data_IF_527122850033
#
_entry.id   IF_527122850033
#
_cell.length_a   1.000
_cell.length_b   1.000
_cell.length_c   1.000
_cell.angle_alpha   90.00
_cell.angle_beta   90.00
_cell.angle_gamma   90.00
#
_symmetry.space_group_name_H-M   'P 1'
#
loop_
_entity.id
_entity.type
_entity.pdbx_description
1 polymer ?
#
# COMPACT_ATOMS: atom_id res chain seq x y z
N UNK A 1 10.80 -8.92 -32.54
CA UNK A 1 10.09 -7.67 -32.82
C UNK A 1 9.05 -7.86 -31.54
N UNK A 2 8.97 -7.04 -30.77
CA UNK A 2 8.05 -6.32 -29.70
C UNK A 2 6.67 -6.15 -30.22
N UNK A 3 5.58 -6.41 -30.29
CA UNK A 3 4.44 -5.75 -30.52
C UNK A 3 4.19 -4.27 -29.38
N UNK A 4 4.34 -3.28 -31.02
CA UNK A 4 4.17 -1.95 -30.09
C UNK A 4 2.61 -1.39 -29.95
N UNK A 5 1.80 -2.47 -30.22
CA UNK A 5 0.23 -2.13 -30.34
C UNK A 5 -0.28 -3.01 -28.74
N UNK A 6 0.44 -3.72 -28.84
CA UNK A 6 0.16 -4.36 -27.17
C UNK A 6 -0.83 -3.45 -26.05
N UNK A 7 -1.77 -3.73 -25.29
CA UNK A 7 -2.55 -2.98 -25.10
C UNK A 7 -1.60 -2.39 -23.40
N UNK A 8 -2.06 -1.00 -23.19
CA UNK A 8 -1.19 -0.70 -22.01
C UNK A 8 -1.77 -1.06 -21.12
N UNK A 9 -1.20 -2.39 -20.18
CA UNK A 9 -1.96 -3.55 -18.77
C UNK A 9 -2.55 -2.50 -17.95
N UNK A 10 -3.68 -2.64 -17.99
CA UNK A 10 -4.60 -1.82 -16.82
C UNK A 10 -4.44 -1.17 -15.37
N UNK A 11 -4.70 -0.55 -15.02
CA UNK A 11 -4.02 0.49 -14.06
C UNK A 11 -4.25 -0.64 -12.71
N UNK A 12 -5.51 -1.24 -12.69
CA UNK A 12 -5.72 -2.26 -11.56
C UNK A 12 -5.05 -3.31 -11.28
N UNK A 13 -4.45 -3.83 -12.88
CA UNK A 13 -4.09 -5.19 -13.01
C UNK A 13 -2.50 -5.09 -12.38
N UNK A 14 -1.97 -3.97 -12.45
CA UNK A 14 -0.55 -3.45 -12.17
C UNK A 14 -1.03 -3.49 -10.34
N UNK A 15 -2.25 -3.02 -9.67
CA UNK A 15 -2.19 -2.62 -8.63
C UNK A 15 -2.08 -4.68 -7.67
N UNK A 16 -2.92 -5.06 -8.43
CA UNK A 16 -3.28 -6.40 -7.68
C UNK A 16 -1.54 -6.62 -7.82
N UNK A 17 -1.86 -6.90 -9.09
CA UNK A 17 0.50 -7.70 -9.24
C UNK A 17 1.25 -6.78 -8.09
N UNK A 18 0.89 -5.92 -8.15
CA UNK A 18 2.07 -5.45 -6.82
C UNK A 18 1.38 -6.00 -4.94
N UNK A 19 0.29 -6.02 -4.95
CA UNK A 19 -0.35 -6.30 -4.04
C UNK A 19 0.14 -7.95 -3.59
N UNK A 20 -0.03 -8.78 -4.56
CA UNK A 20 0.62 -10.07 -4.53
C UNK A 20 1.54 -10.51 -4.62
N UNK A 21 2.83 -9.52 -5.51
CA UNK A 21 4.27 -9.66 -4.91
C UNK A 21 4.31 -9.30 -3.27
N UNK A 22 3.61 -8.38 -2.74
CA UNK A 22 3.90 -7.76 -1.37
C UNK A 22 3.60 -9.08 -0.69
N UNK A 23 2.86 -9.63 -0.70
CA UNK A 23 1.77 -10.31 0.07
C UNK A 23 3.11 -11.73 0.36
N UNK A 24 3.74 -11.89 -1.01
CA UNK A 24 4.30 -13.12 -1.10
C UNK A 24 5.76 -13.15 -0.74
N UNK A 25 5.98 -12.04 -0.96
CA UNK A 25 7.72 -11.49 -0.27
C UNK A 25 7.73 -11.64 1.11
N UNK A 26 6.59 -11.11 1.83
CA UNK A 26 6.06 -10.38 3.07
C UNK A 26 5.96 -11.58 3.84
N UNK A 27 5.87 -13.31 3.47
CA UNK A 27 5.59 -14.19 3.89
C UNK A 27 6.81 -14.76 4.47
N UNK A 28 7.63 -14.43 3.44
CA UNK A 28 9.14 -14.85 3.45
C UNK A 28 10.40 -13.79 4.40
N UNK A 29 9.58 -13.11 4.98
CA UNK A 29 10.72 -12.35 5.39
C UNK A 29 11.53 -12.67 6.87
N UNK A 30 11.06 -13.82 7.40
CA UNK A 30 11.84 -13.88 8.82
C UNK A 30 12.39 -15.36 8.15
N UNK A 31 12.61 -15.36 6.69
CA UNK A 31 13.77 -17.08 6.78
C UNK A 31 14.22 -16.34 5.26
N UNK A 32 14.42 -15.34 4.40
CA UNK A 32 14.76 -14.90 3.50
C UNK A 32 15.28 -13.17 3.37
N UNK A 33 16.66 -13.22 3.72
CA UNK A 33 17.00 -11.39 4.15
C UNK A 33 16.60 -10.80 3.29
N UNK A 34 16.19 -11.01 1.85
CA UNK A 34 15.63 -10.29 0.66
C UNK A 34 14.31 -10.15 0.53
N UNK A 35 13.47 -10.98 1.11
CA UNK A 35 12.10 -10.77 0.93
C UNK A 35 11.41 -9.42 1.83
N UNK A 36 12.13 -8.85 3.09
CA UNK A 36 11.45 -7.90 3.52
C UNK A 36 11.72 -6.57 2.65
N UNK A 37 12.80 -6.43 1.61
CA UNK A 37 13.15 -5.34 0.30
C UNK A 37 11.85 -5.97 -0.35
N UNK A 38 11.80 -6.98 -0.88
CA UNK A 38 10.81 -7.00 -2.08
C UNK A 38 9.53 -7.09 -1.46
N UNK A 39 9.12 -6.71 -0.64
CA UNK A 39 7.84 -6.95 -0.21
C UNK A 39 7.75 -4.88 0.09
N UNK A 40 8.76 -4.60 0.82
CA UNK A 40 8.84 -2.63 0.10
C UNK A 40 8.65 -2.05 -1.16
N UNK A 41 9.46 -3.00 -1.34
CA UNK A 41 9.36 -1.97 -3.00
C UNK A 41 8.02 -2.50 -3.66
N UNK A 42 7.83 -3.45 -3.50
CA UNK A 42 6.00 -4.02 -4.28
C UNK A 42 5.20 -2.98 -3.39
N UNK A 43 5.47 -2.31 -2.10
CA UNK A 43 4.33 -1.13 -1.71
C UNK A 43 4.81 0.15 -2.34
N UNK A 44 5.90 0.79 -2.30
CA UNK A 44 6.45 1.70 -3.19
C UNK A 44 5.68 1.51 -4.40
N UNK A 45 5.49 0.84 -5.33
CA UNK A 45 5.72 0.72 -6.52
C UNK A 45 3.82 0.80 -6.69
N UNK A 46 3.14 0.00 -5.86
CA UNK A 46 1.55 -0.29 -5.74
C UNK A 46 1.24 1.58 -5.34
N UNK A 47 2.08 2.28 -4.51
CA UNK A 47 1.99 3.14 -3.95
C UNK A 47 2.02 4.54 -4.79
N UNK A 48 2.85 4.63 -5.58
CA UNK A 48 3.04 5.39 -7.19
C UNK A 48 1.98 5.65 -7.62
N UNK A 49 1.04 4.38 -7.63
CA UNK A 49 -0.06 4.58 -8.47
C UNK A 49 -1.25 4.27 -8.10
N UNK A 50 -1.49 4.81 -6.94
CA UNK A 50 -2.59 4.82 -5.92
C UNK A 50 -3.69 5.40 -6.07
N UNK A 51 -3.06 6.38 -6.66
CA UNK A 51 -4.32 7.54 -6.39
C UNK A 51 -5.13 7.00 -8.00
N UNK A 52 -4.48 6.69 -9.13
CA UNK A 52 -4.50 6.26 -10.29
C UNK A 52 -5.96 4.82 -10.55
N UNK A 53 -5.14 4.14 -9.02
CA UNK A 53 -6.23 2.80 -9.04
C UNK A 53 -7.33 3.61 -8.11
N UNK A 54 -6.95 4.38 -7.60
CA UNK A 54 -8.59 4.73 -6.61
C UNK A 54 -9.58 4.94 -7.15
N UNK A 55 -9.22 6.11 -8.78
CA UNK A 55 -9.78 6.53 -9.59
C UNK A 55 -10.89 5.53 -10.59
N UNK A 56 -9.55 4.47 -10.58
CA UNK A 56 -10.40 3.08 -11.62
C UNK A 56 -11.18 2.34 -10.86
N UNK A 57 -11.09 2.29 -9.83
CA UNK A 57 -12.27 1.48 -9.00
C UNK A 57 -13.87 2.12 -8.78
N UNK A 58 -13.64 3.63 -9.07
CA UNK A 58 -14.80 4.25 -9.03
C UNK A 58 -15.21 4.91 -10.35
N UNK A 59 -14.60 4.61 -11.45
CA UNK A 59 -14.94 4.84 -12.65
C UNK A 59 -15.26 3.77 -13.70
N UNK A 60 -13.91 2.94 -13.88
CA UNK A 60 -13.91 1.38 -14.82
C UNK A 60 -15.06 0.45 -13.51
N UNK A 61 -14.77 0.25 -12.79
CA UNK A 61 -15.35 -1.19 -11.82
C UNK A 61 -16.49 -0.18 -11.39
N UNK A 62 -16.81 0.57 -10.79
CA UNK A 62 -18.07 1.10 -10.53
C UNK A 62 -18.31 1.32 -9.03
N UNK A 63 -17.07 0.94 -8.18
CA UNK A 63 -17.36 0.84 -7.19
C UNK A 63 -18.29 2.06 -6.05
N UNK A 64 -19.34 2.01 -5.49
CA UNK A 64 -19.50 3.50 -4.30
C UNK A 64 -18.39 3.80 -3.35
N UNK A 65 -17.52 2.66 -2.83
CA UNK A 65 -16.54 3.17 -2.34
C UNK A 65 -14.97 2.27 -2.94
N UNK A 66 -14.18 3.22 -2.56
CA UNK A 66 -12.87 2.08 -2.81
C UNK A 66 -12.64 1.33 -1.77
N UNK A 67 -11.98 0.36 -1.96
CA UNK A 67 -11.82 -1.17 -1.12
C UNK A 67 -10.81 -0.50 0.09
N UNK A 68 -10.06 -2.24 0.70
CA UNK A 68 -8.69 -1.26 1.37
C UNK A 68 -7.82 -1.46 0.93
N UNK A 69 -6.83 -0.91 1.21
CA UNK A 69 -5.27 -0.99 0.21
C UNK A 69 -4.81 -2.15 0.95
N UNK A 70 -4.20 -2.75 0.50
CA UNK A 70 -2.92 -3.65 1.13
C UNK A 70 -1.62 -3.51 1.29
N UNK A 71 -1.24 -2.83 0.37
CA UNK A 71 0.01 -2.50 0.63
C UNK A 71 0.33 -0.84 1.28
N UNK A 72 -0.84 0.10 1.49
CA UNK A 72 -0.33 0.98 2.20
C UNK A 72 -0.63 0.19 3.74
N UNK A 73 -1.18 -0.76 4.28
CA UNK A 73 -1.37 -1.37 5.65
C UNK A 73 -0.39 -2.05 5.57
N UNK A 74 0.05 -2.68 4.63
CA UNK A 74 1.40 -3.53 4.99
C UNK A 74 2.80 -3.11 5.47
N UNK A 75 2.87 -1.56 4.17
CA UNK A 75 4.10 -0.73 4.40
C UNK A 75 4.18 -0.05 5.98
N UNK A 76 2.88 0.40 6.16
CA UNK A 76 2.48 1.12 7.43
C UNK A 76 3.13 0.22 9.00
N UNK A 77 2.71 -1.30 8.82
CA UNK A 77 2.96 -1.99 9.62
C UNK A 77 4.50 -2.75 10.14
N UNK A 78 5.09 -2.59 8.34
CA UNK A 78 6.72 -2.91 8.69
C UNK A 78 7.37 -1.78 8.85
N UNK A 79 7.18 -0.37 8.94
CA UNK A 79 7.60 0.46 9.42
C UNK A 79 7.29 0.81 10.58
N UNK A 80 6.18 0.85 11.65
CA UNK A 80 6.26 0.61 12.81
C UNK A 80 6.73 -0.43 13.34
N UNK A 81 7.23 -1.84 13.10
CA UNK A 81 7.68 -2.75 13.52
C UNK A 81 9.23 -2.25 13.71
N UNK A 82 9.56 -1.12 12.74
CA UNK A 82 11.29 -0.63 12.54
C UNK A 82 10.93 0.33 13.32
N UNK A 83 10.02 0.70 14.32
CA UNK A 83 10.41 2.11 15.08
C UNK A 83 9.97 3.24 14.39
N UNK A 84 10.17 3.40 13.06
CA UNK A 84 9.52 3.97 12.10
C UNK A 84 8.56 4.91 12.27
N UNK A 85 7.46 5.17 12.71
CA UNK A 85 6.79 5.78 13.24
C UNK A 85 6.30 6.96 12.59
N UNK A 86 6.74 7.76 12.30
CA UNK A 86 6.97 8.87 11.26
C UNK A 86 6.65 8.59 9.79
N UNK A 87 6.80 7.86 9.58
CA UNK A 87 6.49 7.01 7.90
C UNK A 87 5.41 6.21 7.82
N UNK A 88 5.45 5.54 9.04
CA UNK A 88 3.72 4.75 9.39
C UNK A 88 2.76 5.41 9.41
N UNK A 89 3.21 6.84 10.45
CA UNK A 89 1.93 7.89 10.47
C UNK A 89 1.49 8.75 9.07
N UNK A 90 2.34 8.92 8.00
CA UNK A 90 2.65 9.05 6.54
C UNK A 90 2.02 8.59 5.54
N UNK A 91 2.26 7.27 5.44
CA UNK A 91 1.31 6.07 4.77
C UNK A 91 0.02 5.95 5.42
N UNK A 92 -0.59 6.32 6.43
CA UNK A 92 -1.47 6.12 7.08
C UNK A 92 -2.41 6.79 7.10
N UNK A 93 -2.07 8.39 6.50
CA UNK A 93 -2.35 10.04 6.29
C UNK A 93 -2.92 9.53 4.75
N UNK A 94 -2.04 9.15 3.97
CA UNK A 94 -2.10 9.22 2.67
C UNK A 94 -3.63 8.30 2.05
N UNK A 95 -2.91 6.91 3.00
CA UNK A 95 -4.48 6.21 2.37
C UNK A 95 -5.73 6.42 2.90
N UNK A 96 -5.63 7.07 4.06
CA UNK A 96 -6.78 8.22 4.44
C UNK A 96 -7.46 9.11 3.19
N UNK A 97 -6.81 9.93 2.92
CA UNK A 97 -6.53 11.26 2.01
C UNK A 97 -7.08 11.03 0.64
N UNK A 98 -6.37 9.72 0.31
CA UNK A 98 -6.69 9.13 -0.50
C UNK A 98 -8.28 8.39 -0.42
N UNK A 99 -9.00 8.21 0.09
CA UNK A 99 -10.16 7.11 0.28
C UNK A 99 -10.42 6.24 0.50
N UNK A 100 -9.18 5.67 0.62
CA UNK A 100 -9.29 4.01 0.73
C UNK A 100 -9.79 3.90 2.03
N UNK A 101 -10.55 2.54 1.88
CA UNK A 101 -11.18 2.20 3.44
C UNK A 101 -9.95 1.15 3.92
N UNK A 102 -10.38 1.44 5.82
CA UNK A 102 -9.86 0.95 6.42
C UNK A 102 -10.08 1.30 7.92
N UNK A 103 -8.86 0.85 9.22
CA UNK A 103 -8.98 1.46 10.02
C UNK A 103 -8.19 2.64 10.37
N UNK A 104 -7.93 3.33 9.81
CA UNK A 104 -6.73 4.69 9.54
C UNK A 104 -6.86 5.32 10.49
N UNK A 105 -7.55 6.36 11.23
CA UNK A 105 -8.31 6.78 11.92
C UNK A 105 -7.69 6.55 13.67
N UNK A 106 -7.64 4.98 13.96
CA UNK A 106 -7.37 4.06 15.10
C UNK A 106 -5.84 3.89 14.85
N UNK A 107 -5.40 3.51 14.19
CA UNK A 107 -4.03 3.41 13.90
C UNK A 107 -3.26 4.71 14.13
N UNK A 108 -3.94 6.17 13.38
CA UNK A 108 -3.24 7.41 13.56
C UNK A 108 -2.67 7.53 14.62
N UNK A 109 -4.13 7.33 15.78
CA UNK A 109 -3.73 7.43 17.54
C UNK A 109 -3.09 6.42 17.81
N UNK A 110 -2.71 5.14 17.35
CA UNK A 110 -1.80 4.41 17.81
C UNK A 110 -0.44 4.56 17.70
N UNK A 111 -0.14 5.00 16.40
CA UNK A 111 0.87 5.52 16.03
C UNK A 111 1.96 6.95 16.69
N UNK A 112 0.69 8.26 16.84
CA UNK A 112 0.87 9.10 17.38
C UNK A 112 1.69 8.86 19.19
N UNK A 113 0.90 7.93 19.90
CA UNK A 113 1.39 7.98 21.14
C UNK A 113 2.58 7.46 21.10
N UNK A 114 2.76 6.14 19.94
CA UNK A 114 4.22 5.18 20.02
C UNK A 114 4.91 6.51 19.60
N UNK A 115 5.01 7.37 19.00
CA UNK A 115 6.05 8.70 18.45
C UNK A 115 6.07 9.85 19.68
N UNK A 116 5.61 9.73 20.90
CA UNK A 116 5.51 10.24 21.74
C UNK A 116 4.89 11.51 22.07
N UNK A 117 4.04 11.94 20.50
CA UNK A 117 3.63 12.89 20.34
C UNK A 117 1.65 12.62 20.75
N UNK A 118 1.37 14.18 21.46
CA UNK A 118 -0.16 14.21 21.61
C UNK A 118 -0.82 14.18 20.44
N UNK A 119 -1.85 13.26 20.65
CA UNK A 119 -2.97 13.37 19.44
C UNK A 119 -3.49 15.01 19.21
#
# INVERSE_FOLDING_TARGET
>A
MYDLDAPAIPILSRHFAFQAICISYYRWRDVDDFAIGGAIEACEKSLAISKLAAEAFIIEEKFDIIPSHHCFKQYAIIEEKRGNFAKAILLTRQAKAEGWQGDWDSRLVRLSHKMGKPV
#
